data_IF_556414279580
#
_entry.id   IF_556414279580
#
_cell.length_a   1.000
_cell.length_b   1.000
_cell.length_c   1.000
_cell.angle_alpha   90.00
_cell.angle_beta   90.00
_cell.angle_gamma   90.00
#
_symmetry.space_group_name_H-M   'P 1'
#
loop_
_entity.id
_entity.type
_entity.pdbx_description
1 polymer ?
#
# COMPACT_ATOMS: atom_id res chain seq x y z
N UNK A 1 -0.30 -28.90 35.80
CA UNK A 1 1.10 -29.97 35.50
C UNK A 1 1.36 -29.02 33.90
N UNK A 2 0.93 -29.26 32.70
CA UNK A 2 1.20 -29.34 31.31
C UNK A 2 1.46 -27.67 31.47
N UNK A 3 0.76 -26.35 32.01
CA UNK A 3 1.45 -25.31 31.75
C UNK A 3 3.06 -25.10 32.39
N UNK A 4 3.27 -25.59 33.19
CA UNK A 4 4.99 -25.38 34.33
C UNK A 4 5.65 -26.19 33.35
N UNK A 5 5.50 -27.21 32.81
CA UNK A 5 6.47 -28.17 31.79
C UNK A 5 6.96 -27.09 30.62
N UNK A 6 6.21 -26.14 30.02
CA UNK A 6 6.29 -25.63 29.06
C UNK A 6 7.09 -23.87 29.19
N UNK A 7 7.58 -23.51 30.66
CA UNK A 7 8.45 -22.51 31.10
C UNK A 7 9.62 -23.54 32.06
N UNK A 8 9.79 -24.59 32.21
CA UNK A 8 10.66 -25.67 32.38
C UNK A 8 11.28 -25.77 31.26
N UNK A 9 11.84 -24.56 30.42
CA UNK A 9 12.55 -25.52 28.89
C UNK A 9 14.17 -25.96 29.50
N UNK A 10 14.33 -26.75 29.30
CA UNK A 10 15.73 -27.69 29.77
C UNK A 10 16.90 -27.05 29.36
N UNK A 11 17.10 -25.72 28.04
CA UNK A 11 18.09 -25.22 27.87
C UNK A 11 18.59 -23.54 28.40
N UNK A 12 17.81 -23.62 29.60
CA UNK A 12 17.89 -22.21 30.80
C UNK A 12 18.66 -22.46 32.15
N UNK A 13 19.50 -21.80 31.96
CA UNK A 13 20.21 -22.05 33.26
C UNK A 13 20.13 -20.43 34.15
N UNK A 14 18.38 -20.76 34.53
CA UNK A 14 17.83 -19.74 35.87
C UNK A 14 16.61 -20.06 35.85
N UNK A 15 16.62 -21.19 36.30
CA UNK A 15 15.18 -21.31 36.87
C UNK A 15 15.22 -21.93 38.15
N UNK A 16 14.93 -20.95 39.53
CA UNK A 16 15.65 -21.02 41.30
C UNK A 16 14.90 -22.17 41.52
N UNK A 17 12.94 -22.39 41.14
CA UNK A 17 12.00 -23.13 41.82
C UNK A 17 10.80 -22.72 41.84
N UNK A 18 9.99 -23.37 42.20
CA UNK A 18 8.56 -23.19 42.50
C UNK A 18 8.39 -22.78 44.22
N UNK A 19 7.36 -21.84 44.24
CA UNK A 19 7.04 -21.50 46.15
C UNK A 19 5.43 -21.39 45.49
N UNK A 20 4.82 -21.64 46.70
CA UNK A 20 3.34 -20.95 46.95
C UNK A 20 3.21 -19.96 47.92
N UNK A 21 2.21 -18.94 47.38
CA UNK A 21 1.28 -18.03 48.38
C UNK A 21 0.66 -18.18 49.14
N UNK A 22 1.00 -18.56 50.61
CA UNK A 22 0.32 -18.63 51.76
C UNK A 22 -1.22 -18.80 51.47
N UNK A 23 -1.63 -17.66 51.39
CA UNK A 23 -2.94 -16.59 51.73
C UNK A 23 -3.76 -17.05 49.92
N UNK A 24 -3.26 -17.02 49.37
CA UNK A 24 -3.84 -17.39 47.91
C UNK A 24 -3.71 -18.97 47.43
N UNK A 25 -3.04 -19.86 47.87
CA UNK A 25 -2.42 -21.08 47.65
C UNK A 25 -2.02 -21.12 46.17
N UNK A 26 -1.68 -20.11 45.96
CA UNK A 26 -1.05 -19.67 43.65
C UNK A 26 0.23 -20.16 44.15
N UNK A 27 0.63 -21.06 42.86
CA UNK A 27 1.83 -21.45 42.87
C UNK A 27 3.25 -20.47 41.79
N UNK A 28 3.78 -19.71 42.40
CA UNK A 28 4.71 -19.05 41.76
C UNK A 28 6.04 -19.65 41.43
N UNK A 29 6.27 -18.95 39.68
CA UNK A 29 7.61 -19.95 39.55
C UNK A 29 8.62 -18.59 39.58
N UNK A 30 9.75 -19.17 40.29
CA UNK A 30 10.66 -18.30 40.60
C UNK A 30 12.37 -18.39 39.41
N UNK A 31 12.31 -17.47 38.55
CA UNK A 31 13.21 -17.54 37.58
C UNK A 31 13.96 -16.45 37.65
N UNK A 32 15.42 -16.53 37.29
CA UNK A 32 16.29 -15.06 37.29
C UNK A 32 15.72 -14.19 36.25
N UNK A 33 16.34 -12.81 36.88
CA UNK A 33 15.85 -11.78 35.84
C UNK A 33 16.17 -12.13 34.49
N UNK A 34 17.30 -12.68 33.83
CA UNK A 34 17.65 -12.79 32.72
C UNK A 34 16.12 -13.81 31.81
N UNK A 35 15.79 -14.57 32.53
CA UNK A 35 14.43 -15.27 31.96
C UNK A 35 13.42 -13.58 31.33
N UNK A 36 13.43 -12.60 32.22
CA UNK A 36 12.11 -11.24 31.40
C UNK A 36 13.08 -11.00 30.27
N UNK A 37 14.56 -11.40 29.68
CA UNK A 37 14.94 -10.42 28.41
C UNK A 37 14.64 -11.36 27.41
N UNK A 38 14.42 -12.54 27.74
CA UNK A 38 13.82 -13.59 26.32
C UNK A 38 12.65 -13.58 26.36
N UNK A 39 11.84 -13.63 27.19
CA UNK A 39 10.15 -14.51 27.24
C UNK A 39 9.42 -12.90 27.79
N UNK A 40 7.99 -13.05 27.20
CA UNK A 40 6.94 -11.73 27.71
C UNK A 40 6.34 -11.82 28.98
N UNK A 41 6.93 -10.37 29.27
CA UNK A 41 6.12 -10.53 31.19
C UNK A 41 4.71 -10.89 30.89
N UNK A 42 3.94 -10.60 29.60
CA UNK A 42 2.55 -10.57 29.98
C UNK A 42 1.72 -12.13 29.83
N UNK A 43 2.42 -12.62 28.54
CA UNK A 43 1.98 -13.67 28.12
C UNK A 43 2.96 -15.34 28.15
N UNK A 44 4.25 -15.06 28.77
CA UNK A 44 5.21 -16.09 29.35
C UNK A 44 5.65 -16.63 28.02
N UNK A 45 4.98 -15.83 26.58
CA UNK A 45 5.63 -16.63 25.22
C UNK A 45 7.36 -15.90 25.05
N UNK A 46 7.95 -16.80 24.39
CA UNK A 46 9.52 -15.97 24.16
C UNK A 46 9.44 -15.00 23.11
N UNK A 47 10.14 -13.62 23.46
CA UNK A 47 10.32 -12.98 22.15
C UNK A 47 11.23 -13.30 20.96
N UNK A 48 10.68 -12.73 20.06
CA UNK A 48 11.13 -12.11 18.88
C UNK A 48 11.73 -11.03 18.87
N UNK A 49 12.77 -10.85 18.78
CA UNK A 49 13.91 -9.24 18.51
C UNK A 49 13.59 -8.68 19.53
N UNK A 50 13.00 -8.88 20.97
CA UNK A 50 12.41 -8.27 21.74
C UNK A 50 10.78 -7.86 21.92
N UNK A 51 9.90 -8.47 20.75
CA UNK A 51 8.55 -8.09 20.45
C UNK A 51 8.11 -9.42 20.20
N UNK A 52 6.52 -9.34 21.05
CA UNK A 52 5.98 -10.91 21.64
C UNK A 52 4.38 -10.48 20.46
N UNK A 53 4.92 -11.49 19.63
CA UNK A 53 4.03 -11.70 18.30
C UNK A 53 2.43 -11.91 18.80
N UNK A 54 2.08 -12.80 20.21
CA UNK A 54 1.03 -12.95 20.78
C UNK A 54 0.25 -12.03 21.37
N UNK A 55 1.26 -10.70 22.34
CA UNK A 55 0.33 -10.29 22.94
C UNK A 55 -0.12 -8.53 22.14
N UNK A 56 1.18 -9.06 20.48
CA UNK A 56 0.50 -7.44 19.62
C UNK A 56 -0.80 -8.04 18.93
N UNK A 57 -0.89 -9.38 18.76
CA UNK A 57 -2.41 -9.99 17.85
C UNK A 57 -3.52 -9.71 19.14
N UNK A 58 -3.26 -10.18 20.06
CA UNK A 58 -4.22 -9.87 21.42
C UNK A 58 -4.58 -8.50 21.70
N UNK A 59 -3.57 -7.18 21.17
CA UNK A 59 -3.44 -5.61 21.36
C UNK A 59 -4.66 -5.64 19.81
N UNK A 60 -4.45 -6.14 18.66
CA UNK A 60 -5.15 -5.75 17.94
C UNK A 60 -6.89 -6.11 17.54
N UNK A 61 -6.80 -7.57 17.98
CA UNK A 61 -8.16 -8.12 18.34
C UNK A 61 -8.95 -7.35 19.73
N UNK A 62 -7.93 -6.67 20.79
CA UNK A 62 -9.09 -5.77 21.62
C UNK A 62 -9.44 -4.55 20.94
N UNK A 63 -8.50 -3.80 19.79
CA UNK A 63 -9.04 -2.46 19.67
C UNK A 63 -9.87 -2.48 18.16
N UNK A 64 -10.56 -4.22 17.79
CA UNK A 64 -10.91 -4.61 16.76
C UNK A 64 -12.53 -3.22 16.76
N UNK A 65 -13.09 -2.90 18.28
CA UNK A 65 -14.24 -1.82 17.92
C UNK A 65 -13.61 -0.70 17.13
N UNK A 66 -12.38 -0.46 17.33
CA UNK A 66 -12.04 0.81 16.89
C UNK A 66 -11.62 1.13 15.90
N UNK A 67 -11.27 -0.35 14.82
CA UNK A 67 -11.13 -0.34 14.02
C UNK A 67 -12.19 -0.95 12.85
N UNK A 68 -13.81 -1.18 12.83
CA UNK A 68 -14.78 -1.13 12.55
C UNK A 68 -15.28 -0.24 11.50
N UNK A 69 -15.28 -0.98 9.91
CA UNK A 69 -15.56 0.03 8.84
C UNK A 69 -17.00 -0.54 8.77
N UNK A 70 -17.88 -0.76 10.12
CA UNK A 70 -19.18 -1.01 10.04
C UNK A 70 -19.54 -2.38 8.66
N UNK A 71 -18.76 -2.76 7.72
CA UNK A 71 -18.83 -3.45 6.67
C UNK A 71 -17.88 -5.15 7.18
N UNK A 72 -18.90 -5.92 7.14
CA UNK A 72 -17.86 -7.32 7.57
C UNK A 72 -17.29 -8.29 6.83
N UNK A 73 -17.40 -7.66 5.35
CA UNK A 73 -16.55 -8.04 4.37
C UNK A 73 -15.19 -7.42 4.53
N UNK A 74 -15.06 -5.81 4.83
CA UNK A 74 -13.73 -5.20 4.78
C UNK A 74 -13.37 -5.45 6.26
N UNK A 75 -13.82 -5.97 7.44
CA UNK A 75 -13.63 -5.89 8.57
C UNK A 75 -12.47 -7.13 8.37
N UNK A 76 -13.36 -8.09 7.99
CA UNK A 76 -12.55 -9.83 7.08
C UNK A 76 -11.62 -9.54 6.63
N UNK A 77 -11.34 -8.74 5.88
CA UNK A 77 -9.91 -8.41 5.04
C UNK A 77 -9.03 -7.42 5.85
N UNK A 78 -9.54 -7.12 6.42
CA UNK A 78 -8.60 -6.01 7.27
C UNK A 78 -7.59 -7.90 8.97
N UNK A 79 -8.53 -8.06 9.30
CA UNK A 79 -8.55 -9.31 10.02
C UNK A 79 -7.05 -9.70 9.03
N UNK A 80 -7.58 -10.66 7.55
CA UNK A 80 -6.77 -11.51 7.14
C UNK A 80 -5.40 -10.55 6.92
N UNK A 81 -5.30 -9.53 6.59
CA UNK A 81 -4.03 -8.31 6.08
C UNK A 81 -3.14 -8.16 7.85
N UNK A 82 -4.16 -7.77 8.82
CA UNK A 82 -3.26 -8.40 9.95
C UNK A 82 -2.81 -9.67 10.87
N UNK A 83 -3.31 -10.49 9.81
CA UNK A 83 -2.46 -11.86 10.20
C UNK A 83 -1.03 -12.33 10.06
N UNK A 84 -0.92 -11.46 8.88
CA UNK A 84 0.10 -11.43 7.82
C UNK A 84 1.40 -10.97 8.74
N UNK A 85 0.95 -10.33 9.68
CA UNK A 85 2.16 -9.41 10.88
C UNK A 85 2.89 -10.37 11.24
N UNK A 86 4.46 -10.32 10.78
CA UNK A 86 5.57 -11.39 11.32
C UNK A 86 7.11 -10.67 12.02
N UNK A 87 6.96 -9.62 11.73
CA UNK A 87 8.05 -8.93 12.30
C UNK A 87 7.68 -7.69 12.62
N UNK A 88 7.99 -6.79 14.20
CA UNK A 88 8.12 -5.75 14.54
C UNK A 88 7.83 -4.48 14.03
N UNK A 89 8.66 -4.64 12.67
CA UNK A 89 8.33 -3.09 11.97
C UNK A 89 7.31 -3.72 11.35
N UNK A 90 6.71 -4.93 11.01
CA UNK A 90 5.66 -5.01 10.02
C UNK A 90 4.88 -3.81 10.11
N UNK A 91 3.97 -3.21 9.58
CA UNK A 91 2.95 -1.83 9.56
C UNK A 91 1.56 -2.62 9.79
N UNK A 92 0.97 -1.62 10.65
CA UNK A 92 -0.60 -2.44 10.71
C UNK A 92 -1.42 -1.88 9.80
N UNK A 93 -2.26 -2.88 9.39
CA UNK A 93 -2.81 -2.61 8.47
C UNK A 93 -4.28 -2.31 8.94
N UNK A 94 -5.01 -1.21 8.81
CA UNK A 94 -6.25 -0.60 9.48
C UNK A 94 -7.26 0.03 8.63
N UNK A 95 -8.31 -0.31 9.48
CA UNK A 95 -9.36 0.86 8.74
C UNK A 95 -9.33 2.31 9.32
N UNK A 96 -9.28 3.24 7.96
CA UNK A 96 -8.87 4.43 8.20
C UNK A 96 -10.24 5.68 8.14
N UNK A 97 -10.50 6.45 9.27
CA UNK A 97 -11.71 7.43 9.25
C UNK A 97 -11.18 8.26 8.37
N UNK A 98 -12.33 8.56 6.96
CA UNK A 98 -12.37 9.22 6.26
C UNK A 98 -11.98 10.76 6.41
N UNK A 99 -12.53 11.34 7.76
CA UNK A 99 -12.14 12.81 8.32
C UNK A 99 -10.76 12.75 8.76
N UNK A 100 -9.84 11.77 8.90
CA UNK A 100 -8.64 11.33 9.27
C UNK A 100 -7.63 12.31 8.11
N UNK A 101 -8.10 12.10 6.88
CA UNK A 101 -7.07 13.04 5.82
C UNK A 101 -7.37 14.35 5.92
N UNK A 102 -6.46 15.18 5.28
CA UNK A 102 -6.50 16.84 5.62
C UNK A 102 -5.86 17.22 4.14
N UNK A 103 -6.17 18.47 3.78
CA UNK A 103 -5.99 18.10 1.77
C UNK A 103 -6.15 17.36 1.06
N UNK A 104 -7.02 16.85 1.00
CA UNK A 104 -8.16 15.76 -0.42
C UNK A 104 -8.21 17.07 -1.19
N UNK A 105 -7.57 17.48 -1.80
CA UNK A 105 -7.83 17.72 -3.11
C UNK A 105 -7.51 16.95 -4.54
N UNK A 106 -8.76 16.20 -4.65
CA UNK A 106 -9.27 15.84 -5.45
C UNK A 106 -8.68 16.26 -7.15
N UNK A 107 -8.32 16.12 -7.43
CA UNK A 107 -7.45 16.55 -9.27
C UNK A 107 -8.47 15.93 -10.09
N UNK A 108 -9.65 16.79 -10.75
CA UNK A 108 -10.24 15.85 -11.75
C UNK A 108 -9.57 14.91 -12.93
N UNK A 109 -10.05 13.83 -12.82
CA UNK A 109 -9.28 12.26 -13.67
C UNK A 109 -8.09 11.96 -13.07
N UNK A 110 -7.95 12.10 -11.43
CA UNK A 110 -6.61 11.61 -11.18
C UNK A 110 -7.86 10.76 -10.19
N UNK A 111 -6.64 9.38 -10.55
CA UNK A 111 -7.01 7.65 -9.77
C UNK A 111 -6.27 7.67 -7.92
N UNK A 112 -5.37 9.04 -8.77
CA UNK A 112 -4.02 8.79 -6.96
C UNK A 112 -4.33 10.21 -6.80
N UNK A 113 -4.49 10.37 -5.02
CA UNK A 113 -4.50 11.59 -4.60
C UNK A 113 -3.79 11.70 -3.20
N UNK A 114 -2.63 12.82 -3.32
CA UNK A 114 -1.71 12.77 -2.46
C UNK A 114 -2.36 13.83 -1.09
N UNK A 115 -2.36 13.09 -0.04
CA UNK A 115 -3.15 13.73 1.49
C UNK A 115 -2.12 13.61 2.47
N UNK A 116 -2.48 14.23 3.28
CA UNK A 116 -1.70 14.42 5.33
C UNK A 116 -3.36 13.42 5.34
N UNK A 117 -2.44 12.58 6.44
CA UNK A 117 -3.24 11.47 7.34
C UNK A 117 -2.60 11.84 8.73
N UNK A 118 -3.54 12.35 9.55
CA UNK A 118 -3.58 13.09 10.70
C UNK A 118 -3.28 12.22 12.15
N UNK A 119 -3.92 11.17 11.74
CA UNK A 119 -3.34 9.94 13.37
C UNK A 119 -2.86 8.70 12.39
N UNK A 120 -1.53 9.03 11.58
CA UNK A 120 -0.72 7.84 11.08
C UNK A 120 -0.76 6.62 11.75
N UNK A 121 -0.69 5.36 11.20
CA UNK A 121 -0.51 3.70 11.30
C UNK A 121 0.29 4.04 12.64
N UNK A 122 -0.20 2.61 13.57
CA UNK A 122 0.22 2.17 14.67
C UNK A 122 2.15 1.73 14.00
N UNK A 123 2.66 1.42 15.28
CA UNK A 123 4.13 1.13 14.94
C UNK A 123 4.60 0.36 16.13
N UNK A 124 5.32 0.01 16.66
CA UNK A 124 6.00 -1.08 17.62
C UNK A 124 6.97 -0.11 17.98
N UNK A 125 7.44 0.79 18.56
CA UNK A 125 8.83 1.54 18.85
C UNK A 125 9.91 0.46 19.75
N UNK A 126 10.21 -0.28 19.57
CA UNK A 126 11.33 -1.23 20.20
C UNK A 126 12.29 -0.30 20.74
N UNK A 127 12.66 1.05 20.79
CA UNK A 127 13.58 1.88 22.16
C UNK A 127 12.24 1.73 22.96
N UNK A 128 11.28 2.09 22.85
CA UNK A 128 10.55 2.62 23.84
C UNK A 128 9.37 1.12 24.73
N UNK A 129 9.98 0.35 23.87
CA UNK A 129 8.73 -0.86 24.17
C UNK A 129 7.07 -0.82 24.10
N UNK A 130 7.11 0.23 23.12
CA UNK A 130 5.73 0.61 23.16
C UNK A 130 5.20 0.78 21.81
N UNK A 131 3.71 0.60 21.89
CA UNK A 131 3.01 1.05 20.54
C UNK A 131 2.47 2.61 20.65
N UNK A 132 2.75 2.76 19.58
CA UNK A 132 3.11 5.16 19.59
C UNK A 132 2.40 5.08 17.63
N UNK A 133 2.22 6.17 17.35
CA UNK A 133 1.83 6.69 16.01
C UNK A 133 2.59 7.84 15.97
N UNK A 134 2.91 8.01 14.60
CA UNK A 134 3.51 9.30 14.09
C UNK A 134 2.35 10.46 13.45
N UNK A 135 2.40 11.57 13.83
CA UNK A 135 1.32 12.45 13.46
C UNK A 135 1.18 13.14 11.67
N UNK A 136 0.40 13.05 11.23
CA UNK A 136 0.36 14.30 9.92
C UNK A 136 1.23 13.57 9.00
N UNK A 137 1.68 12.14 8.81
CA UNK A 137 2.28 11.57 7.74
C UNK A 137 1.67 11.68 6.29
N UNK A 138 2.61 12.19 5.08
CA UNK A 138 2.14 12.23 4.10
C UNK A 138 1.36 11.04 3.34
N UNK A 139 0.72 10.59 2.51
CA UNK A 139 -0.12 9.33 2.07
C UNK A 139 -0.23 9.38 0.40
N UNK A 140 -0.77 8.43 0.23
CA UNK A 140 -1.24 7.89 -1.45
C UNK A 140 -2.61 7.33 -1.37
N UNK A 141 -3.57 7.91 -1.60
CA UNK A 141 -5.48 7.66 -1.96
C UNK A 141 -5.18 6.97 -3.16
N UNK A 142 -5.61 5.46 -3.16
CA UNK A 142 -5.96 5.06 -4.33
C UNK A 142 -7.60 4.67 -4.68
N UNK A 143 -8.52 5.71 -5.32
CA UNK A 143 -9.82 5.33 -5.05
C UNK A 143 -10.10 3.92 -5.96
N UNK A 144 -10.90 3.03 -5.37
CA UNK A 144 -11.28 2.21 -6.07
C UNK A 144 -13.02 2.72 -6.71
N UNK A 145 -12.66 2.23 -7.91
CA UNK A 145 -14.12 3.28 -8.32
C UNK A 145 -15.48 1.84 -8.53
N UNK A 146 -16.51 2.11 -8.51
CA UNK A 146 -17.42 1.60 -8.53
C UNK A 146 -17.63 0.56 -7.01
N UNK A 147 -16.66 0.63 -6.13
CA UNK A 147 -16.31 -0.14 -5.37
C UNK A 147 -17.56 -0.49 -3.84
N UNK A 148 -18.86 0.60 -4.24
CA UNK A 148 -19.90 0.87 -2.92
C UNK A 148 -20.32 -0.39 -3.03
N UNK A 149 -20.34 -2.19 -4.09
CA UNK A 149 -20.87 -3.03 -3.37
C UNK A 149 -19.55 -3.81 -3.37
N UNK A 150 -19.14 -4.20 -2.43
CA UNK A 150 -17.93 -5.42 -2.29
C UNK A 150 -18.52 -6.43 -2.98
N UNK A 151 -17.60 -7.23 -4.04
CA UNK A 151 -17.96 -8.57 -4.97
C UNK A 151 -16.11 -9.29 -4.24
N UNK A 152 -16.24 -10.40 -4.52
CA UNK A 152 -14.98 -11.23 -4.04
C UNK A 152 -13.75 -10.81 -5.41
N UNK A 153 -14.29 -10.08 -6.57
CA UNK A 153 -13.72 -9.60 -7.66
C UNK A 153 -13.08 -8.45 -7.17
N UNK A 154 -13.33 -7.48 -6.73
CA UNK A 154 -12.97 -6.73 -6.07
C UNK A 154 -12.16 -6.43 -5.23
N UNK A 155 -12.18 -8.01 -4.43
CA UNK A 155 -11.40 -7.91 -3.01
C UNK A 155 -9.66 -8.29 -3.69
N UNK A 156 -10.38 -9.05 -4.46
CA UNK A 156 -8.70 -9.49 -5.45
C UNK A 156 -8.19 -8.79 -6.09
N UNK A 157 -9.22 -7.90 -6.58
CA UNK A 157 -8.17 -6.45 -7.24
C UNK A 157 -7.37 -5.63 -6.23
N UNK A 158 -8.00 -5.72 -5.48
CA UNK A 158 -7.61 -4.84 -3.81
C UNK A 158 -6.19 -5.52 -3.66
N UNK A 159 -6.01 -7.25 -3.31
CA UNK A 159 -5.57 -7.98 -3.30
C UNK A 159 -3.90 -8.43 -4.65
N UNK A 160 -4.31 -7.44 -5.78
CA UNK A 160 -3.10 -7.38 -6.66
C UNK A 160 -2.51 -6.35 -6.48
N UNK A 161 -2.97 -5.31 -6.34
CA UNK A 161 -2.58 -4.08 -5.78
C UNK A 161 -1.69 -3.58 -4.62
N UNK A 162 -1.91 -4.71 -3.66
CA UNK A 162 -1.59 -4.36 -2.18
C UNK A 162 -0.05 -5.81 -2.42
N UNK A 163 -0.54 -6.12 -3.49
CA UNK A 163 1.00 -7.74 -3.75
C UNK A 163 2.19 -6.70 -4.86
N UNK A 164 1.51 -6.28 -5.94
CA UNK A 164 2.31 -5.54 -6.96
C UNK A 164 3.42 -4.39 -6.47
N UNK A 165 2.35 -4.00 -5.49
CA UNK A 165 3.33 -2.21 -4.26
C UNK A 165 4.32 -3.37 -3.31
N UNK A 166 3.97 -4.24 -2.93
CA UNK A 166 4.86 -5.30 -2.05
C UNK A 166 6.19 -5.16 -3.07
N UNK A 167 6.12 -5.87 -4.78
CA UNK A 167 6.92 -7.07 -5.33
C UNK A 167 7.90 -5.46 -5.59
N UNK A 168 7.57 -4.09 -5.97
CA UNK A 168 8.23 -3.04 -6.21
C UNK A 168 9.01 -2.70 -5.12
N UNK A 169 8.85 -2.38 -4.04
CA UNK A 169 9.26 -2.25 -2.69
C UNK A 169 10.94 -3.27 -3.22
N UNK A 170 10.64 -4.38 -2.73
CA UNK A 170 11.44 -5.21 -2.62
C UNK A 170 12.37 -5.36 -4.02
N UNK A 171 11.84 -4.81 -4.83
CA UNK A 171 12.98 -4.57 -6.37
C UNK A 171 13.90 -3.86 -5.67
N UNK A 172 13.66 -2.47 -5.27
CA UNK A 172 14.29 -1.18 -5.38
C UNK A 172 15.13 -1.43 -3.70
N UNK A 173 15.07 -2.16 -2.86
CA UNK A 173 15.62 -2.62 -1.36
C UNK A 173 14.73 -1.17 -0.83
N UNK A 174 13.50 -1.26 -0.79
CA UNK A 174 13.04 -0.66 0.00
C UNK A 174 12.94 -0.56 1.52
N UNK A 175 13.08 0.46 2.68
CA UNK A 175 12.64 -0.30 3.57
C UNK A 175 11.21 -0.70 3.95
N UNK A 176 10.90 -1.45 4.89
CA UNK A 176 9.82 -2.24 5.15
C UNK A 176 9.16 -1.18 5.71
N UNK A 177 9.46 0.12 6.43
CA UNK A 177 8.48 1.59 7.08
C UNK A 177 7.60 1.90 5.89
N UNK A 178 7.89 1.20 4.27
CA UNK A 178 6.75 2.18 3.30
C UNK A 178 5.88 0.98 3.02
N UNK A 179 4.62 1.03 3.82
CA UNK A 179 3.80 -0.08 3.34
C UNK A 179 2.23 0.72 3.29
N UNK A 180 1.28 -0.65 2.77
CA UNK A 180 0.29 0.01 2.62
C UNK A 180 -0.19 0.19 4.31
N UNK A 181 -0.86 1.25 4.22
CA UNK A 181 -1.93 1.79 5.51
C UNK A 181 -3.46 1.15 5.96
N UNK A 182 -3.67 0.88 5.33
CA UNK A 182 -5.19 0.77 5.32
C UNK A 182 -6.08 0.88 4.20
N UNK A 183 -7.21 0.79 4.34
CA UNK A 183 -8.43 0.96 3.78
C UNK A 183 -8.98 2.14 4.17
N UNK A 184 -9.88 2.95 3.69
CA UNK A 184 -11.05 4.37 3.97
C UNK A 184 -12.36 4.05 3.00
N UNK A 185 -13.00 4.86 2.90
CA UNK A 185 -14.19 4.92 2.26
C UNK A 185 -14.67 6.61 2.15
N UNK A 186 -14.80 6.72 1.34
CA UNK A 186 -15.20 7.94 0.65
C UNK A 186 -16.78 8.02 1.15
N UNK A 187 -16.86 9.54 1.98
CA UNK A 187 -18.20 9.22 2.64
C UNK A 187 -19.29 9.60 1.69
N UNK A 188 -18.98 10.66 0.53
CA UNK A 188 -19.74 11.24 -0.23
C UNK A 188 -19.82 10.24 -1.77
N UNK A 189 -19.12 9.41 -2.58
CA UNK A 189 -19.17 8.51 -3.10
C UNK A 189 -19.35 7.24 -3.02
N UNK A 190 -19.13 6.61 -1.87
CA UNK A 190 -19.20 5.47 -1.00
C UNK A 190 -18.02 4.31 -1.40
N UNK A 191 -17.40 4.80 -2.75
CA UNK A 191 -16.31 4.02 -2.83
C UNK A 191 -15.16 4.03 -1.92
N UNK A 192 -14.36 2.81 -1.68
CA UNK A 192 -13.34 2.69 -0.87
C UNK A 192 -11.84 2.68 -1.63
N UNK A 193 -11.03 3.17 -0.54
CA UNK A 193 -9.99 3.61 -0.90
C UNK A 193 -9.07 3.16 -0.36
N UNK A 194 -7.63 2.74 -1.02
CA UNK A 194 -6.63 2.45 -0.59
C UNK A 194 -5.49 2.69 0.00
N UNK A 195 -5.23 2.95 1.14
CA UNK A 195 -4.24 3.93 2.02
C UNK A 195 -2.90 3.45 1.49
N UNK A 196 -2.12 4.38 1.00
CA UNK A 196 -0.50 3.75 0.45
C UNK A 196 0.29 4.69 1.53
N UNK A 197 1.69 4.53 1.59
CA UNK A 197 2.32 5.44 1.74
C UNK A 197 2.89 6.73 0.53
N UNK A 198 3.44 7.37 0.43
CA UNK A 198 3.57 8.50 -0.35
C UNK A 198 4.77 7.64 -1.56
N UNK A 199 5.20 7.20 -1.33
CA UNK A 199 6.57 6.12 -2.35
C UNK A 199 6.00 6.04 -3.57
N UNK A 200 4.39 5.74 -2.91
CA UNK A 200 3.39 4.18 -3.91
C UNK A 200 3.48 5.61 -5.53
N UNK A 201 3.96 6.44 -5.32
CA UNK A 201 3.58 7.39 -6.71
C UNK A 201 4.78 7.67 -7.42
N UNK A 202 5.87 6.91 -6.93
CA UNK A 202 7.15 6.47 -7.81
C UNK A 202 6.77 5.74 -8.59
N UNK A 203 5.95 4.18 -8.56
CA UNK A 203 5.83 3.24 -9.37
C UNK A 203 4.56 3.25 -9.99
N UNK A 204 3.29 3.95 -9.59
CA UNK A 204 2.12 4.16 -10.46
C UNK A 204 1.55 5.41 -10.72
N UNK A 205 1.09 5.69 -11.56
CA UNK A 205 0.48 7.14 -12.36
C UNK A 205 -0.94 7.88 -12.00
N UNK A 206 -0.21 8.83 -11.21
CA UNK A 206 -1.47 9.63 -10.12
C UNK A 206 -2.82 9.67 -11.40
N UNK A 207 -2.68 9.59 -13.04
CA UNK A 207 -4.00 9.69 -13.75
C UNK A 207 -4.61 8.36 -13.52
N UNK A 208 -4.19 7.47 -13.84
CA UNK A 208 -4.95 6.33 -14.59
C UNK A 208 -4.66 5.14 -13.06
N UNK A 209 -3.41 5.35 -12.11
CA UNK A 209 -3.46 4.16 -10.85
C UNK A 209 -2.62 3.07 -11.83
N UNK A 210 -2.55 3.11 -13.43
CA UNK A 210 -1.71 1.98 -13.29
C UNK A 210 0.17 1.96 -13.37
N UNK A 211 0.86 0.86 -13.12
CA UNK A 211 1.68 1.15 -12.74
C UNK A 211 2.89 1.59 -13.68
N UNK A 212 4.00 2.27 -13.76
CA UNK A 212 4.64 2.82 -14.57
C UNK A 212 5.81 1.47 -15.65
N UNK A 213 5.99 1.55 -16.60
CA UNK A 213 6.72 0.22 -17.02
C UNK A 213 8.46 0.67 -16.68
N UNK A 214 8.80 2.04 -16.72
CA UNK A 214 10.34 2.69 -15.79
C UNK A 214 9.51 3.51 -14.81
N UNK A 215 10.20 3.53 -14.16
CA UNK A 215 9.60 4.78 -12.39
C UNK A 215 10.45 5.46 -12.96
N UNK A 216 11.64 5.85 -13.19
CA UNK A 216 12.16 6.73 -13.83
C UNK A 216 11.81 7.93 -14.53
N UNK A 217 10.83 7.76 -15.51
CA UNK A 217 10.83 8.30 -16.64
C UNK A 217 9.05 9.09 -16.42
N UNK A 218 8.35 8.07 -15.65
CA UNK A 218 6.91 8.12 -15.03
C UNK A 218 6.13 8.22 -16.13
N UNK A 219 5.90 7.91 -17.62
CA UNK A 219 6.05 7.54 -18.57
C UNK A 219 4.67 6.73 -18.20
N UNK A 220 3.28 6.51 -18.95
CA UNK A 220 2.56 6.02 -18.42
C UNK A 220 1.67 5.99 -19.97
N UNK A 221 2.17 4.39 -20.80
CA UNK A 221 1.79 4.16 -21.80
C UNK A 221 0.03 4.14 -22.05
N UNK A 222 -1.03 3.89 -21.16
CA UNK A 222 -2.61 4.27 -20.55
C UNK A 222 -2.43 5.62 -20.79
N UNK A 223 -2.26 6.32 -20.28
CA UNK A 223 -2.25 7.62 -20.21
C UNK A 223 -2.19 8.19 -21.65
N UNK A 224 -1.34 8.19 -21.97
CA UNK A 224 -0.69 8.45 -23.74
C UNK A 224 -1.37 7.57 -24.76
N UNK A 225 -1.96 6.70 -24.21
CA UNK A 225 -3.10 5.92 -25.58
C UNK A 225 -4.36 7.08 -25.14
N UNK A 226 -4.80 6.94 -24.16
CA UNK A 226 -6.10 7.87 -23.56
C UNK A 226 -5.93 9.32 -24.16
N UNK A 227 -5.20 10.19 -24.15
CA UNK A 227 -4.65 11.29 -24.56
C UNK A 227 -4.78 10.91 -26.59
N UNK A 228 -3.95 10.26 -26.80
CA UNK A 228 -4.29 10.13 -28.28
C UNK A 228 -5.56 10.07 -29.34
N UNK A 229 -6.46 9.02 -28.37
CA UNK A 229 -7.53 8.89 -28.99
C UNK A 229 -8.68 9.93 -28.63
N UNK A 230 -8.35 10.66 -27.37
CA UNK A 230 -9.03 11.97 -26.90
C UNK A 230 -9.28 13.10 -28.37
N UNK A 231 -7.54 12.57 -28.97
CA UNK A 231 -7.46 14.18 -29.76
C UNK A 231 -7.08 13.33 -31.28
N UNK A 232 -7.61 12.09 -31.42
CA UNK A 232 -7.86 12.00 -32.85
C UNK A 232 -8.21 13.18 -33.91
N UNK A 233 -8.79 13.49 -33.83
CA UNK A 233 -9.65 14.34 -34.59
C UNK A 233 -8.97 16.18 -34.55
N UNK A 234 -8.03 16.19 -34.00
CA UNK A 234 -6.53 17.21 -34.47
C UNK A 234 -5.89 17.07 -35.25
N UNK A 235 -5.49 15.79 -35.68
CA UNK A 235 -4.60 15.30 -36.65
C UNK A 235 -5.16 14.57 -37.74
N UNK A 236 -5.93 15.35 -38.18
CA UNK A 236 -6.90 14.48 -39.26
C UNK A 236 -6.31 15.49 -40.82
N UNK A 237 -6.27 14.58 -41.93
CA UNK A 237 -5.77 15.08 -42.67
C UNK A 237 -6.57 15.15 -43.97
N UNK A 238 -8.02 15.03 -43.41
CA UNK A 238 -9.24 14.87 -44.64
C UNK A 238 -9.64 13.76 -45.53
N UNK A 239 -8.83 12.39 -44.79
CA UNK A 239 -8.51 11.26 -45.99
C UNK A 239 -8.30 10.17 -44.60
N UNK A 240 -9.74 9.67 -44.72
CA UNK A 240 -10.47 8.26 -43.24
C UNK A 240 -8.88 7.08 -43.75
N UNK A 241 -8.39 6.90 -44.68
CA UNK A 241 -7.24 5.65 -45.09
C UNK A 241 -5.73 6.47 -44.33
N UNK A 242 -5.46 7.25 -44.42
CA UNK A 242 -4.66 8.09 -43.95
C UNK A 242 -4.83 8.43 -42.40
N UNK A 243 -5.92 8.84 -41.70
CA UNK A 243 -5.87 9.15 -40.57
C UNK A 243 -6.03 7.95 -39.84
N UNK A 244 -6.51 6.89 -40.32
CA UNK A 244 -6.56 5.67 -39.92
C UNK A 244 -4.90 5.00 -39.98
N UNK A 245 -4.31 5.18 -40.62
CA UNK A 245 -2.94 4.89 -40.58
C UNK A 245 -2.29 5.48 -39.15
N UNK A 246 -2.62 6.76 -39.61
CA UNK A 246 -2.35 7.94 -38.33
C UNK A 246 -2.22 7.71 -36.74
N UNK A 247 -3.80 7.05 -37.08
CA UNK A 247 -3.70 6.80 -35.52
C UNK A 247 -3.39 5.02 -34.89
N UNK A 248 -3.43 4.70 -35.79
CA UNK A 248 -2.61 3.39 -36.24
C UNK A 248 -1.23 2.92 -35.35
N UNK A 249 -0.64 4.35 -35.79
CA UNK A 249 1.11 4.53 -35.55
C UNK A 249 1.16 4.91 -34.42
N UNK A 250 0.18 6.25 -33.94
CA UNK A 250 0.20 6.64 -32.73
C UNK A 250 -0.33 5.41 -31.38
N UNK A 251 -0.89 4.23 -31.96
CA UNK A 251 -1.70 3.49 -30.82
C UNK A 251 -0.38 2.39 -30.72
N UNK A 252 0.91 2.35 -31.53
CA UNK A 252 2.02 1.39 -31.44
C UNK A 252 3.03 1.98 -30.97
N UNK A 253 3.28 2.88 -30.78
CA UNK A 253 4.25 4.39 -30.32
C UNK A 253 4.28 3.64 -28.43
N UNK A 254 6.13 3.32 -28.20
CA UNK A 254 6.05 2.65 -26.92
C UNK A 254 6.72 3.59 -26.01
N UNK A 255 6.53 4.64 -26.30
CA UNK A 255 6.83 6.06 -25.39
C UNK A 255 8.28 5.78 -24.61
N UNK A 256 9.29 5.08 -24.94
CA UNK A 256 10.70 5.30 -24.33
C UNK A 256 11.81 5.75 -25.02
N UNK A 257 11.59 7.38 -24.46
CA UNK A 257 12.71 8.32 -24.95
C UNK A 257 11.92 9.40 -26.02
N UNK A 258 12.86 10.29 -26.59
CA UNK A 258 12.32 11.72 -27.20
C UNK A 258 12.22 11.03 -28.66
N UNK A 259 11.17 10.01 -28.50
CA UNK A 259 10.66 9.69 -30.15
C UNK A 259 9.64 10.27 -30.44
N UNK A 260 9.58 10.88 -32.01
CA UNK A 260 8.83 11.80 -32.67
C UNK A 260 7.46 11.10 -32.60
N UNK A 261 6.37 11.96 -32.46
CA UNK A 261 4.92 11.14 -32.28
C UNK A 261 4.17 11.13 -34.22
N UNK A 262 3.96 10.23 -34.82
CA UNK A 262 3.25 10.11 -35.97
C UNK A 262 2.33 11.15 -36.15
N UNK A 263 1.82 12.14 -37.06
CA UNK A 263 0.84 13.11 -37.11
C UNK A 263 0.99 13.59 -38.45
N UNK A 264 0.14 14.38 -38.45
CA UNK A 264 -0.55 15.15 -39.89
C UNK A 264 0.02 16.44 -39.53
N UNK A 265 0.74 16.34 -40.71
CA UNK A 265 1.81 18.35 -40.90
C UNK A 265 0.76 18.88 -41.98
N UNK A 266 0.61 19.78 -42.02
CA UNK A 266 -0.44 20.98 -43.05
C UNK A 266 1.12 21.02 -43.53
N UNK A 267 0.97 21.30 -44.74
CA UNK A 267 2.31 21.16 -45.77
C UNK A 267 2.63 22.62 -45.64
N UNK A 268 1.98 23.62 -45.27
CA UNK A 268 2.45 25.04 -45.08
C UNK A 268 3.36 25.16 -44.00
N UNK A 269 3.07 24.29 -43.22
CA UNK A 269 4.09 23.67 -41.81
C UNK A 269 5.22 23.45 -41.98
N UNK A 270 5.85 22.80 -42.77
CA UNK A 270 7.07 22.36 -42.98
C UNK A 270 7.81 23.17 -43.61
N UNK A 271 8.91 23.11 -42.76
CA UNK A 271 9.96 23.86 -42.90
C UNK A 271 10.72 23.67 -44.14
N UNK A 272 11.45 24.85 -44.88
CA UNK A 272 11.57 24.74 -46.51
C UNK A 272 12.80 23.68 -46.55
N UNK A 273 13.45 23.52 -45.80
CA UNK A 273 14.96 23.34 -45.63
C UNK A 273 15.14 21.79 -45.77
N UNK A 274 14.00 21.36 -44.91
CA UNK A 274 12.93 19.62 -44.89
C UNK A 274 12.61 19.10 -46.31
N UNK A 275 11.74 20.06 -47.26
CA UNK A 275 11.69 19.87 -48.12
C UNK A 275 12.02 19.09 -49.49
N UNK A 276 13.36 19.72 -49.18
CA UNK A 276 14.81 18.67 -50.24
C UNK A 276 14.56 17.00 -49.88
N UNK A 277 14.21 16.79 -48.69
CA UNK A 277 14.34 15.86 -48.07
C UNK A 277 13.04 14.89 -48.08
N UNK A 278 12.13 15.31 -48.34
CA UNK A 278 11.22 14.60 -48.53
C UNK A 278 11.19 13.21 -50.39
N UNK A 279 10.39 12.60 -49.99
CA UNK A 279 10.12 11.12 -50.79
C UNK A 279 8.82 11.37 -51.58
N UNK A 280 8.74 11.62 -52.60
CA UNK A 280 6.56 11.10 -52.97
C UNK A 280 6.59 9.21 -52.37
N UNK A 281 5.08 9.29 -51.77
CA UNK A 281 4.90 8.49 -51.74
C UNK A 281 3.95 7.73 -52.83
#
# INVERSE_FOLDING_TARGET
MNKVESYCDENFSGNYGISQNPDTKDYILVFSQDYLKQYCKVCYNKYEFEWCKTCQMNILKSNFANWTSGNRNINSFIQKMQSKINKPGDIIFEWIPYNNFINVKEIEGNCLITTIWKNAPFYYDISKKEWTRVSYEKTCLRNIYNSQYLTDKLLNEVESYLLDYENERQRYNESKKCQNYGVSQNPYTKNYILVFDIKYIQFYCEKCGNKYENSYSKWCQACQINYFKNNFTNWTSGNEKIDDLIQEEQLKYGGHGHGTVFEWIPYNMINPLWKYHMRRL
#
